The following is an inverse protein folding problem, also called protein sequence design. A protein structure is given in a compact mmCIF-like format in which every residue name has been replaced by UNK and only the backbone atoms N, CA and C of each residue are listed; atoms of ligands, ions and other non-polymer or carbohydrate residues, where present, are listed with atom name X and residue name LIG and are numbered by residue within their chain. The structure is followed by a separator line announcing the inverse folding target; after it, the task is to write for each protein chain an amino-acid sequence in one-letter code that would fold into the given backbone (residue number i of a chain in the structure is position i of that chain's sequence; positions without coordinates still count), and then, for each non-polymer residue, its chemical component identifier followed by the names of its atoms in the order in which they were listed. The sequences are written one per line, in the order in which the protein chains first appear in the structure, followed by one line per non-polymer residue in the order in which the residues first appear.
data_IF_620993874017
#
_entry.id   IF_620993874017
#
_cell.length_a   1.000
_cell.length_b   1.000
_cell.length_c   1.000
_cell.angle_alpha   90.00
_cell.angle_beta   90.00
_cell.angle_gamma   90.00
#
_symmetry.space_group_name_H-M   'P 1'
#
loop_
_entity.id
_entity.type
_entity.pdbx_description
1 polymer ?
#
# COMPACT_ATOMS: atom_id res chain seq x y z
N UNK A 1 -35.60 44.93 -49.44
CA UNK A 1 -36.72 43.93 -48.89
C UNK A 1 -36.37 42.53 -48.42
N UNK A 2 -36.32 42.00 -47.23
CA UNK A 2 -36.41 40.35 -46.91
C UNK A 2 -34.65 39.92 -47.40
N UNK A 3 -34.70 38.87 -46.81
CA UNK A 3 -34.04 38.39 -45.01
C UNK A 3 -33.12 37.87 -45.23
N UNK A 4 -32.29 37.63 -44.33
CA UNK A 4 -31.34 36.58 -43.94
C UNK A 4 -30.92 35.76 -44.35
N UNK A 5 -29.68 34.40 -44.47
CA UNK A 5 -29.17 33.22 -43.08
C UNK A 5 -28.12 33.11 -44.19
N UNK A 6 -27.29 33.03 -42.48
CA UNK A 6 -26.17 32.89 -42.55
C UNK A 6 -25.49 31.17 -42.20
N UNK A 7 -24.27 30.68 -42.49
CA UNK A 7 -23.80 29.36 -41.54
C UNK A 7 -22.20 29.27 -42.06
N UNK A 8 -21.97 29.01 -40.85
CA UNK A 8 -20.63 29.60 -40.69
C UNK A 8 -20.13 28.10 -40.31
N UNK A 9 -18.52 27.89 -40.92
CA UNK A 9 -17.66 27.00 -40.56
C UNK A 9 -16.96 26.75 -39.46
N UNK A 10 -17.00 26.72 -38.58
CA UNK A 10 -16.01 26.46 -37.28
C UNK A 10 -15.24 24.80 -36.99
N UNK A 11 -14.44 24.69 -37.02
CA UNK A 11 -13.75 23.19 -36.94
C UNK A 11 -13.56 23.37 -35.69
N UNK A 12 -13.86 21.95 -35.24
CA UNK A 12 -13.89 21.76 -34.04
C UNK A 12 -12.90 19.88 -33.99
N UNK A 13 -11.50 20.80 -33.21
CA UNK A 13 -10.65 19.66 -32.96
C UNK A 13 -10.71 19.58 -31.35
N UNK A 14 -11.33 17.99 -31.25
CA UNK A 14 -11.67 16.88 -30.08
C UNK A 14 -10.26 16.75 -29.24
N UNK A 15 -9.87 17.04 -28.73
CA UNK A 15 -8.49 16.40 -28.14
C UNK A 15 -9.51 15.61 -26.89
N UNK A 16 -9.44 13.95 -27.05
CA UNK A 16 -9.92 12.66 -26.38
C UNK A 16 -8.79 12.78 -24.92
N UNK A 17 -9.14 13.70 -24.16
CA UNK A 17 -8.44 12.88 -22.65
C UNK A 17 -9.26 11.97 -22.16
N UNK A 18 -8.84 10.36 -22.32
CA UNK A 18 -9.03 9.23 -22.00
C UNK A 18 -9.40 9.59 -19.87
N UNK A 19 -10.34 9.78 -19.20
CA UNK A 19 -10.43 10.29 -17.83
C UNK A 19 -10.55 8.40 -17.16
N UNK A 20 -9.18 8.26 -16.48
CA UNK A 20 -9.00 7.21 -16.10
C UNK A 20 -9.85 7.41 -14.59
N UNK A 21 -10.74 6.64 -14.65
CA UNK A 21 -11.89 6.60 -13.48
C UNK A 21 -11.63 5.84 -12.15
N UNK A 22 -10.83 6.43 -11.30
CA UNK A 22 -10.71 5.52 -9.74
C UNK A 22 -11.73 5.65 -9.41
N UNK A 23 -12.55 4.12 -8.93
CA UNK A 23 -13.62 3.84 -8.53
C UNK A 23 -13.84 4.71 -7.20
N UNK A 24 -14.90 5.33 -6.88
CA UNK A 24 -15.46 6.10 -5.61
C UNK A 24 -15.83 4.80 -4.63
N UNK A 25 -15.45 4.97 -3.37
CA UNK A 25 -15.63 4.23 -2.36
C UNK A 25 -17.46 3.73 -1.99
N UNK A 26 -17.32 2.79 -1.73
CA UNK A 26 -19.46 2.86 -1.36
C UNK A 26 -19.40 3.10 -0.15
N UNK A 27 -20.82 3.42 -0.03
CA UNK A 27 -21.38 3.41 1.42
C UNK A 27 -20.95 2.69 2.83
N UNK A 28 -21.02 1.32 2.59
CA UNK A 28 -20.49 0.54 2.86
C UNK A 28 -19.25 0.82 4.02
N UNK A 29 -18.03 0.85 2.63
CA UNK A 29 -17.12 1.35 3.56
C UNK A 29 -16.53 2.13 3.90
N UNK A 30 -17.55 3.08 4.05
CA UNK A 30 -17.05 4.03 4.54
C UNK A 30 -18.00 4.28 5.96
N UNK A 31 -18.91 3.72 5.89
CA UNK A 31 -19.49 3.58 7.38
C UNK A 31 -18.51 2.10 8.38
N UNK A 32 -17.93 1.43 7.09
CA UNK A 32 -17.01 0.42 8.34
C UNK A 32 -15.52 1.06 8.81
N UNK A 33 -15.49 2.35 8.29
CA UNK A 33 -14.39 3.29 9.29
C UNK A 33 -14.75 3.69 10.33
N UNK A 34 -15.38 4.27 10.77
CA UNK A 34 -16.10 4.83 11.94
C UNK A 34 -15.85 4.10 13.19
N UNK A 35 -15.42 3.05 13.35
CA UNK A 35 -15.29 2.03 14.19
C UNK A 35 -13.76 2.46 15.05
N UNK A 36 -13.18 2.19 13.71
CA UNK A 36 -11.76 2.40 14.39
C UNK A 36 -11.16 3.96 14.74
N UNK A 37 -10.21 3.67 15.48
CA UNK A 37 -9.57 5.05 16.59
C UNK A 37 -9.25 5.66 15.23
N UNK A 38 -10.02 7.03 15.57
CA UNK A 38 -9.56 8.49 14.37
C UNK A 38 -8.04 9.35 14.64
N UNK A 39 -7.95 9.01 15.48
CA UNK A 39 -6.42 9.67 16.06
C UNK A 39 -5.56 9.17 17.26
N UNK A 40 -4.41 8.69 17.01
CA UNK A 40 -3.58 8.01 17.91
C UNK A 40 -2.25 8.87 18.36
N UNK A 41 -2.25 9.39 19.48
CA UNK A 41 -1.11 10.17 19.77
C UNK A 41 -0.13 9.51 18.79
N UNK A 42 1.25 10.04 18.37
CA UNK A 42 2.44 9.63 17.85
C UNK A 42 2.56 9.00 16.77
N UNK A 43 1.28 8.46 16.10
CA UNK A 43 0.70 7.77 15.22
C UNK A 43 0.17 8.36 14.16
N UNK A 44 0.44 8.20 12.93
CA UNK A 44 -0.15 8.56 11.57
C UNK A 44 -0.97 7.47 10.98
N UNK A 45 -2.73 7.67 11.06
CA UNK A 45 -3.40 7.04 10.22
C UNK A 45 -3.38 6.68 9.29
N UNK A 46 -3.32 5.47 8.34
CA UNK A 46 -3.33 5.36 6.95
C UNK A 46 -4.76 4.26 6.78
N UNK A 47 -5.14 4.43 5.60
CA UNK A 47 -6.61 3.63 5.78
C UNK A 47 -6.33 3.28 4.23
N UNK A 48 -6.00 2.02 3.91
CA UNK A 48 -5.56 1.45 2.79
C UNK A 48 -7.12 0.25 2.33
N UNK A 49 -7.72 1.12 1.07
CA UNK A 49 -9.14 0.48 0.37
C UNK A 49 -8.19 -0.38 -0.91
N UNK A 50 -8.50 -1.95 -0.65
CA UNK A 50 -7.62 -2.95 -1.75
C UNK A 50 -9.06 -2.97 -3.02
N UNK A 51 -8.57 -2.62 -4.05
CA UNK A 51 -9.09 -2.15 -5.65
C UNK A 51 -10.02 -4.02 -5.53
N UNK A 52 -11.62 -4.17 -6.18
CA UNK A 52 -12.01 -5.78 -6.53
C UNK A 52 -10.71 -6.57 -7.23
N UNK A 53 -10.64 -7.46 -6.48
CA UNK A 53 -9.47 -8.62 -7.66
C UNK A 53 -10.43 -9.73 -7.97
N UNK A 54 -10.66 -10.84 -9.51
CA UNK A 54 -11.05 -11.41 -9.13
C UNK A 54 -10.30 -13.00 -8.86
N UNK A 55 -8.68 -12.98 -8.73
CA UNK A 55 -8.02 -13.58 -8.55
C UNK A 55 -7.59 -13.61 -7.59
N UNK A 56 -7.26 -14.78 -6.52
CA UNK A 56 -6.22 -14.86 -5.76
C UNK A 56 -5.20 -13.69 -5.19
N UNK A 57 -5.40 -12.95 -4.15
CA UNK A 57 -3.98 -11.94 -4.08
C UNK A 57 -3.81 -12.44 -2.69
N UNK A 58 -2.71 -12.18 -2.19
CA UNK A 58 -2.23 -11.86 -0.90
C UNK A 58 -1.52 -10.29 -0.64
N UNK A 59 -1.92 -9.77 0.25
CA UNK A 59 -1.09 -8.22 0.83
C UNK A 59 0.03 -7.81 1.61
N UNK A 60 0.79 -7.00 1.18
CA UNK A 60 2.39 -7.21 1.89
C UNK A 60 2.54 -5.51 2.51
N UNK A 61 2.47 -5.71 3.06
CA UNK A 61 2.75 -3.97 3.81
C UNK A 61 4.82 -3.76 4.01
N UNK A 62 4.94 -2.33 4.12
CA UNK A 62 6.33 -2.25 3.61
C UNK A 62 6.80 -0.62 4.50
N UNK A 63 6.46 -1.48 5.92
CA UNK A 63 6.72 0.02 6.75
C UNK A 63 8.27 0.80 6.41
N UNK A 64 8.42 1.62 6.02
CA UNK A 64 9.96 1.89 6.12
C UNK A 64 10.28 3.50 6.35
N UNK A 65 11.13 4.08 6.50
CA UNK A 65 11.79 5.28 7.36
C UNK A 65 12.77 5.68 6.15
N UNK A 66 13.13 6.95 5.67
CA UNK A 66 14.13 8.12 5.46
C UNK A 66 15.37 8.27 6.20
N UNK A 67 16.43 7.66 6.22
CA UNK A 67 17.54 7.49 6.70
C UNK A 67 18.92 7.94 5.62
N UNK A 68 19.57 9.00 6.60
CA UNK A 68 21.02 9.22 5.98
C UNK A 68 21.99 8.16 5.92
N UNK A 69 22.35 7.77 4.77
CA UNK A 69 23.35 6.40 4.66
C UNK A 69 23.63 6.76 3.13
N UNK A 70 24.92 5.34 3.12
CA UNK A 70 25.09 5.14 2.00
C UNK A 70 24.68 4.44 0.52
N UNK A 71 24.20 4.73 -0.53
CA UNK A 71 23.16 4.12 -1.14
C UNK A 71 23.46 2.73 -1.67
N UNK A 72 24.53 2.04 -1.59
CA UNK A 72 25.44 0.85 -2.12
C UNK A 72 24.80 -0.10 -1.19
N UNK A 73 24.65 -0.19 0.19
CA UNK A 73 24.79 -1.12 0.72
C UNK A 73 23.54 -1.08 1.55
N UNK A 74 23.49 -2.81 1.86
CA UNK A 74 22.13 -3.26 2.03
C UNK A 74 21.76 -3.17 3.54
N UNK A 75 21.05 -2.79 4.09
CA UNK A 75 20.12 -3.00 5.50
C UNK A 75 19.40 -3.79 5.80
N UNK A 76 19.48 -4.49 7.21
CA UNK A 76 18.34 -5.03 7.44
C UNK A 76 17.68 -4.34 8.40
N UNK A 77 16.27 -3.86 8.38
CA UNK A 77 15.11 -3.32 9.61
C UNK A 77 14.61 -3.60 9.82
N UNK A 78 13.33 -3.88 11.05
CA UNK A 78 12.96 -4.14 11.87
C UNK A 78 11.67 -3.12 12.37
N UNK A 79 10.79 -3.61 12.39
CA UNK A 79 9.78 -3.12 13.08
C UNK A 79 8.89 -3.86 14.03
N UNK A 80 8.21 -3.44 15.20
CA UNK A 80 7.69 -4.04 16.17
C UNK A 80 6.05 -3.82 15.45
N UNK A 81 5.05 -4.61 15.56
CA UNK A 81 4.07 -5.36 14.95
C UNK A 81 2.40 -5.54 16.18
N UNK A 82 1.65 -4.61 16.57
CA UNK A 82 0.77 -5.26 17.01
C UNK A 82 -0.57 -5.00 16.47
N UNK A 83 -1.14 -6.21 16.45
CA UNK A 83 -2.31 -6.46 16.03
C UNK A 83 -3.40 -6.15 17.07
N UNK A 84 -4.40 -5.14 17.14
CA UNK A 84 -5.66 -4.89 17.78
C UNK A 84 -6.69 -5.11 17.24
N UNK A 85 -7.67 -6.09 18.05
CA UNK A 85 -9.23 -6.29 17.34
C UNK A 85 -9.98 -4.90 18.07
N UNK A 86 -11.04 -4.50 17.55
CA UNK A 86 -12.01 -3.87 17.98
C UNK A 86 -13.20 -4.77 18.15
N UNK A 87 -12.95 -4.53 20.12
CA UNK A 87 -14.62 -5.00 20.67
C UNK A 87 -15.43 -5.15 20.11
N UNK A 88 -16.33 -6.29 19.96
CA UNK A 88 -17.83 -5.98 19.51
C UNK A 88 -17.78 -6.44 17.98
N UNK A 89 -17.38 -5.77 17.12
CA UNK A 89 -17.10 -6.11 15.68
C UNK A 89 -15.88 -6.91 15.03
N UNK A 90 -15.28 -7.62 15.58
CA UNK A 90 -14.40 -8.96 15.12
C UNK A 90 -13.18 -8.57 13.84
N UNK A 91 -13.11 -7.28 13.88
CA UNK A 91 -12.30 -6.41 12.88
C UNK A 91 -10.85 -6.28 13.97
N UNK A 92 -10.07 -5.94 12.91
CA UNK A 92 -8.38 -5.53 13.76
C UNK A 92 -7.90 -4.64 12.73
N UNK A 93 -6.97 -3.88 13.22
CA UNK A 93 -5.79 -2.78 12.46
C UNK A 93 -4.51 -3.03 13.25
N UNK A 94 -3.79 -2.18 12.99
CA UNK A 94 -2.49 -2.63 12.99
C UNK A 94 -1.93 -1.93 13.76
N UNK A 95 -0.69 -1.40 14.50
CA UNK A 95 0.29 -0.39 14.86
C UNK A 95 1.50 -1.05 14.69
N UNK A 96 2.72 -0.11 13.90
CA UNK A 96 3.76 -0.67 13.44
C UNK A 96 4.63 1.08 14.34
N UNK A 97 5.42 0.12 14.78
CA UNK A 97 6.76 1.35 15.38
C UNK A 97 8.00 0.50 15.87
N UNK A 98 8.52 1.39 16.55
CA UNK A 98 10.03 0.74 16.87
C UNK A 98 11.15 0.26 15.71
N UNK A 99 10.94 1.73 14.63
CA UNK A 99 11.54 1.13 13.31
C UNK A 99 13.32 0.98 13.68
N UNK A 100 13.65 -0.09 13.81
CA UNK A 100 15.53 -0.14 13.84
C UNK A 100 15.64 -0.33 11.81
N UNK A 101 17.07 0.42 12.04
CA UNK A 101 17.87 0.44 10.93
C UNK A 101 18.72 -1.00 11.09
N UNK A 102 19.26 -1.91 11.97
CA UNK A 102 19.98 -2.85 11.99
C UNK A 102 21.26 -2.45 11.27
N UNK A 103 22.03 -4.00 11.17
CA UNK A 103 22.93 -4.01 10.47
C UNK A 103 23.00 -3.64 9.07
N UNK A 104 24.34 -3.53 8.12
CA UNK A 104 24.78 -2.68 7.11
C UNK A 104 25.64 -3.78 6.78
N UNK A 105 25.44 -4.25 5.15
CA UNK A 105 27.04 -4.28 4.77
C UNK A 105 27.98 -3.26 4.49
N UNK A 106 29.23 -3.65 4.38
CA UNK A 106 30.07 -3.37 3.65
C UNK A 106 31.02 -3.01 2.95
N UNK A 107 30.00 -2.52 1.96
CA UNK A 107 30.88 -2.04 0.56
C UNK A 107 31.32 -1.10 0.63
N UNK A 108 32.19 -0.50 -0.21
CA UNK A 108 33.22 0.45 -0.56
C UNK A 108 31.63 1.57 -1.70
N UNK A 109 31.18 2.18 -1.23
CA UNK A 109 30.54 3.01 -1.95
C UNK A 109 31.19 3.96 -2.33
N UNK A 110 31.03 4.22 -3.95
CA UNK A 110 31.48 5.62 -4.71
C UNK A 110 30.89 6.90 -4.47
N UNK A 111 29.58 6.61 -4.03
CA UNK A 111 28.65 8.16 -3.66
C UNK A 111 28.71 8.26 -2.18
N UNK A 112 29.26 9.69 -1.84
CA UNK A 112 28.75 9.72 -0.84
C UNK A 112 27.45 9.17 -0.01
N UNK A 113 27.45 9.71 1.05
CA UNK A 113 26.10 9.49 1.97
C UNK A 113 24.97 10.46 1.38
N UNK A 114 23.48 10.07 1.39
CA UNK A 114 22.59 11.08 0.71
C UNK A 114 21.07 9.97 1.83
N UNK A 115 20.08 10.89 1.30
CA UNK A 115 18.86 10.29 1.75
C UNK A 115 18.22 8.78 1.24
N UNK A 116 18.11 7.88 1.87
CA UNK A 116 17.65 6.44 1.59
C UNK A 116 16.26 6.12 2.14
N UNK A 117 15.65 5.89 1.51
CA UNK A 117 14.42 4.89 2.26
C UNK A 117 15.31 3.22 2.71
N UNK A 118 15.01 3.20 3.95
CA UNK A 118 14.89 1.70 4.47
C UNK A 118 13.58 1.12 4.89
N UNK A 119 13.38 0.06 3.82
CA UNK A 119 12.07 -1.05 3.98
C UNK A 119 12.43 -2.01 5.70
N UNK A 120 11.46 -1.63 6.44
CA UNK A 120 11.62 -2.90 7.56
C UNK A 120 10.85 -4.19 7.05
N UNK A 121 11.39 -5.17 7.05
CA UNK A 121 10.81 -6.26 7.54
C UNK A 121 10.32 -7.13 8.63
N UNK A 122 9.06 -7.65 8.43
CA UNK A 122 8.11 -8.19 9.53
C UNK A 122 6.95 -9.25 9.03
N UNK A 123 7.19 -10.65 9.66
CA UNK A 123 6.87 -11.39 9.04
C UNK A 123 5.41 -11.40 9.13
N UNK A 124 4.16 -10.75 10.06
CA UNK A 124 3.12 -10.07 10.53
C UNK A 124 2.65 -9.09 9.29
N UNK A 125 3.42 -8.85 8.41
CA UNK A 125 3.07 -7.67 7.35
C UNK A 125 3.18 -8.37 6.19
N UNK A 126 4.39 -9.55 6.29
CA UNK A 126 4.54 -10.58 4.76
C UNK A 126 2.53 -11.42 5.03
N UNK A 127 2.46 -11.59 3.51
CA UNK A 127 1.46 -12.46 3.23
C UNK A 127 -0.12 -12.46 4.05
N UNK A 128 -0.44 -11.20 4.24
CA UNK A 128 -1.55 -10.84 4.84
C UNK A 128 -2.35 -11.27 4.00
N UNK A 129 -3.65 -11.24 4.56
CA UNK A 129 -5.18 -11.91 3.49
C UNK A 129 -5.52 -10.77 2.89
N UNK A 130 -5.71 -11.18 1.50
CA UNK A 130 -6.16 -9.89 0.42
C UNK A 130 -7.76 -9.86 0.86
N UNK A 131 -8.59 -8.83 1.09
CA UNK A 131 -10.06 -8.76 1.34
C UNK A 131 -10.61 -7.24 0.52
N UNK A 132 -11.02 -7.08 -0.12
CA UNK A 132 -11.51 -6.14 -1.02
C UNK A 132 -12.60 -5.58 -0.43
N UNK A 133 -13.26 -6.26 0.31
CA UNK A 133 -14.65 -5.94 0.96
C UNK A 133 -14.36 -4.73 2.26
N UNK A 134 -13.39 -5.16 3.05
CA UNK A 134 -12.89 -3.68 4.06
C UNK A 134 -11.82 -3.42 3.94
N UNK A 135 -11.32 -2.25 4.81
CA UNK A 135 -10.29 -1.43 4.29
C UNK A 135 -8.92 -1.88 5.47
N UNK A 136 -8.13 -1.95 5.02
CA UNK A 136 -6.56 -2.60 6.26
C UNK A 136 -6.67 -0.80 6.57
N UNK A 137 -6.61 -0.78 7.99
CA UNK A 137 -6.22 -0.02 8.70
C UNK A 137 -5.11 -0.52 10.09
N UNK A 138 -3.92 0.45 9.57
CA UNK A 138 -2.61 0.99 9.79
C UNK A 138 -2.13 2.14 10.46
N UNK A 139 -2.32 1.97 11.98
CA UNK A 139 -1.43 3.14 12.78
C UNK A 139 0.32 3.12 12.46
N UNK A 140 0.89 4.12 12.01
CA UNK A 140 2.41 4.10 11.46
C UNK A 140 2.68 5.21 12.29
N UNK A 141 3.91 4.81 13.11
CA UNK A 141 4.56 5.94 13.90
C UNK A 141 5.10 7.01 13.51
N UNK A 142 5.09 8.22 13.94
CA UNK A 142 5.43 9.29 13.33
C UNK A 142 6.61 8.81 12.94
N UNK A 143 7.00 9.97 11.50
CA UNK A 143 8.21 10.15 10.72
C UNK A 143 8.60 8.64 10.19
N UNK A 144 7.74 7.48 10.29
CA UNK A 144 7.73 6.43 9.03
C UNK A 144 7.42 6.74 7.89
N UNK A 145 7.26 5.44 6.91
CA UNK A 145 6.79 5.49 5.85
C UNK A 145 6.03 4.28 6.04
N UNK A 146 5.27 4.20 4.69
CA UNK A 146 3.83 2.62 4.63
C UNK A 146 3.87 2.87 2.77
N UNK A 147 4.67 1.83 2.24
CA UNK A 147 4.21 1.41 1.23
C UNK A 147 3.50 0.56 1.36
N UNK A 148 2.97 -0.48 0.16
CA UNK A 148 2.36 -1.62 0.29
C UNK A 148 2.74 -2.12 -1.05
N UNK A 149 2.56 -3.37 -0.97
CA UNK A 149 1.96 -4.41 -2.13
C UNK A 149 1.17 -5.55 -2.23
N UNK A 150 0.39 -5.74 -3.53
CA UNK A 150 -0.33 -7.07 -4.13
C UNK A 150 0.14 -8.05 -4.38
N UNK A 151 0.14 -9.39 -4.32
CA UNK A 151 1.04 -11.06 -4.59
C UNK A 151 -0.60 -11.11 -5.19
N UNK A 152 0.12 -11.22 -6.21
CA UNK A 152 -0.67 -12.16 -7.20
C UNK A 152 -0.46 -14.01 -7.37
N UNK A 153 -1.52 -14.69 -6.81
CA UNK A 153 -1.11 -16.12 -6.98
C UNK A 153 -1.17 -16.74 -9.15
N UNK A 154 -0.03 -17.64 -8.83
CA UNK A 154 0.10 -17.87 -10.01
C UNK A 154 -0.87 -19.20 -10.15
N UNK A 155 -1.97 -19.02 -11.07
CA UNK A 155 -3.11 -20.12 -11.31
C UNK A 155 -2.79 -21.36 -11.75
N UNK A 156 -0.98 -21.48 -11.89
CA UNK A 156 -1.12 -23.17 -12.01
C UNK A 156 -0.11 -23.69 -10.96
N UNK A 157 -1.14 -25.16 -10.67
CA UNK A 157 -0.86 -25.67 -9.70
C UNK A 157 0.24 -26.84 -10.12
N UNK A 158 1.32 -27.33 -9.69
CA UNK A 158 2.18 -28.18 -10.20
C UNK A 158 2.06 -29.09 -8.83
N UNK A 159 2.32 -30.79 -8.71
CA UNK A 159 2.46 -31.62 -7.63
C UNK A 159 3.25 -32.57 -8.46
N UNK A 160 4.26 -32.74 -7.20
CA UNK A 160 5.51 -33.13 -7.00
C UNK A 160 5.42 -34.48 -6.58
N UNK A 161 5.78 -35.49 -6.98
CA UNK A 161 5.52 -36.86 -6.82
C UNK A 161 6.81 -37.51 -5.63
N UNK A 162 6.45 -38.45 -4.75
CA UNK A 162 7.71 -38.89 -3.95
C UNK A 162 8.44 -39.48 -5.26
N UNK A 163 9.79 -39.85 -4.86
CA UNK A 163 10.57 -41.21 -5.85
C UNK A 163 10.15 -42.02 -5.24
N UNK A 164 10.10 -43.24 -6.10
CA UNK A 164 9.94 -44.11 -5.69
C UNK A 164 10.87 -45.46 -4.93
N UNK A 165 10.62 -46.25 -4.06
CA UNK A 165 11.51 -46.58 -3.49
C UNK A 165 12.37 -47.35 -4.04
#
# INVERSE_FOLDING_TARGET
MKKFIEASYIALLAATSTLTFAGEPSEAQTKSIEMFPQEMKGYTRHVIRLPKLEDEARLELLPGKVVRGDTCNKRLASVEVERESIQGWGYSYYKISDFNAGPSTLMACPSGEQDVKVIASNDQLQNMRYNDRMPVVVFVEDGMTLDYKIWRVSPEETSIEAPAE
#
